data_IF_575163344351
#
_entry.id   IF_575163344351
#
_cell.length_a   1.000
_cell.length_b   1.000
_cell.length_c   1.000
_cell.angle_alpha   90.00
_cell.angle_beta   90.00
_cell.angle_gamma   90.00
#
_symmetry.space_group_name_H-M   'P 1'
#
loop_
_entity.id
_entity.type
_entity.pdbx_description
1 polymer ?
#
# COMPACT_ATOMS: atom_id res chain seq x y z
N UNK A 1 15.15 4.95 -5.96
CA UNK A 1 16.78 4.30 -5.95
C UNK A 1 17.51 5.61 -5.26
N UNK A 2 18.50 5.90 -4.54
CA UNK A 2 18.64 6.96 -3.68
C UNK A 2 19.88 7.23 -4.03
N UNK A 3 20.51 8.25 -3.93
CA UNK A 3 21.83 9.45 -4.17
C UNK A 3 22.13 9.29 -2.48
N UNK A 4 23.57 8.54 -2.58
CA UNK A 4 24.65 8.27 -1.63
C UNK A 4 25.66 9.51 -1.73
N UNK A 5 25.95 9.90 -0.44
CA UNK A 5 27.72 10.57 -0.59
C UNK A 5 28.46 9.07 -0.07
N UNK A 6 29.51 8.66 -0.60
CA UNK A 6 30.71 7.19 -0.29
C UNK A 6 31.48 8.06 0.77
N UNK A 7 31.51 6.93 1.99
CA UNK A 7 32.48 7.74 3.42
C UNK A 7 33.68 6.91 3.20
N UNK A 8 33.98 5.86 2.22
CA UNK A 8 35.00 5.13 2.40
C UNK A 8 36.58 6.12 2.29
N UNK A 9 37.13 5.65 2.22
CA UNK A 9 38.40 6.88 2.39
C UNK A 9 39.42 7.21 1.02
N UNK A 10 39.15 6.30 0.32
CA UNK A 10 39.48 6.39 -1.36
C UNK A 10 38.59 6.92 -1.92
N UNK A 11 37.10 6.82 -1.48
CA UNK A 11 35.87 7.44 -2.36
C UNK A 11 35.26 8.59 -1.88
N UNK A 12 36.33 9.38 -0.56
CA UNK A 12 35.29 9.96 0.27
C UNK A 12 34.56 11.55 -0.49
N UNK A 13 33.42 11.44 -0.39
CA UNK A 13 32.89 12.77 -0.56
C UNK A 13 32.68 12.36 -2.16
N UNK A 14 32.90 11.23 -3.10
CA UNK A 14 32.16 11.08 -4.41
C UNK A 14 30.70 10.34 -4.19
N UNK A 15 29.78 10.70 -5.00
CA UNK A 15 28.02 10.31 -5.23
C UNK A 15 27.96 9.33 -5.74
N UNK A 16 27.06 8.42 -5.30
CA UNK A 16 27.10 7.14 -6.33
C UNK A 16 24.93 6.98 -5.91
N UNK A 17 24.83 6.27 -7.02
CA UNK A 17 23.36 6.15 -7.28
C UNK A 17 23.25 4.33 -6.33
N UNK A 18 22.14 3.97 -5.11
CA UNK A 18 22.36 2.64 -4.43
C UNK A 18 20.72 2.49 -4.70
N UNK A 19 20.83 1.28 -4.17
CA UNK A 19 19.10 0.92 -3.73
C UNK A 19 18.73 1.22 -2.28
N UNK A 20 17.38 1.69 -1.71
CA UNK A 20 17.21 2.43 -0.71
C UNK A 20 17.71 1.53 0.54
N UNK A 21 17.55 -0.40 0.17
CA UNK A 21 17.70 -1.27 0.80
C UNK A 21 19.07 -2.24 0.36
N UNK A 22 20.43 -1.32 0.84
CA UNK A 22 21.51 -1.96 -0.11
C UNK A 22 22.36 -2.78 1.09
N UNK A 23 22.38 -4.19 0.85
CA UNK A 23 22.77 -4.76 1.72
C UNK A 23 22.04 -5.66 2.92
N UNK A 24 20.86 -4.94 3.61
CA UNK A 24 19.94 -5.52 4.31
C UNK A 24 19.93 -7.26 4.47
N UNK A 25 20.94 -7.97 5.33
CA UNK A 25 20.88 -8.67 5.60
C UNK A 25 20.68 -9.44 4.10
N UNK A 26 22.17 -10.83 4.24
CA UNK A 26 22.10 -12.13 2.84
C UNK A 26 21.22 -12.70 3.09
N UNK A 27 19.98 -12.86 4.37
CA UNK A 27 18.84 -13.77 4.14
C UNK A 27 17.99 -13.37 3.86
N UNK A 28 17.47 -12.25 3.37
CA UNK A 28 16.05 -11.10 2.84
C UNK A 28 16.34 -10.64 1.80
N UNK A 29 17.40 -10.97 0.60
CA UNK A 29 16.90 -10.43 -0.40
C UNK A 29 17.09 -8.96 -0.85
N UNK A 30 18.78 -7.94 -0.07
CA UNK A 30 19.11 -7.19 0.08
C UNK A 30 19.63 -6.48 -1.32
N UNK A 31 19.10 -5.43 -1.83
CA UNK A 31 20.02 -5.34 -3.46
C UNK A 31 20.85 -4.66 -3.15
N UNK A 32 21.98 -4.68 -4.47
CA UNK A 32 23.78 -4.78 -4.71
C UNK A 32 24.01 -3.32 -5.89
N UNK A 33 22.70 -3.08 -6.32
CA UNK A 33 22.75 -1.77 -7.24
C UNK A 33 23.68 -1.12 -6.78
N UNK A 34 24.37 -0.70 -7.61
CA UNK A 34 25.69 0.89 -7.36
C UNK A 34 25.75 1.16 -8.34
N UNK A 35 26.01 2.41 -8.87
CA UNK A 35 26.38 2.86 -9.93
C UNK A 35 27.25 4.59 -9.33
N UNK A 36 28.21 5.30 -9.95
CA UNK A 36 28.67 6.81 -9.50
C UNK A 36 28.04 7.82 -10.32
N UNK A 37 27.64 8.63 -9.42
CA UNK A 37 26.77 9.98 -10.17
C UNK A 37 27.90 10.66 -11.08
N UNK A 38 29.12 10.68 -11.41
CA UNK A 38 29.78 11.05 -11.97
C UNK A 38 30.00 10.24 -13.20
N UNK A 39 29.27 8.94 -13.73
CA UNK A 39 29.30 8.85 -14.64
C UNK A 39 28.14 8.69 -15.75
N UNK A 40 27.52 9.25 -15.57
CA UNK A 40 26.29 10.52 -16.25
C UNK A 40 26.42 11.36 -17.43
N UNK A 41 27.22 10.73 -18.21
CA UNK A 41 28.04 11.46 -19.57
C UNK A 41 29.01 10.83 -20.19
N UNK A 42 29.57 9.14 -19.60
CA UNK A 42 30.50 8.82 -21.10
C UNK A 42 30.34 7.45 -20.87
N UNK A 43 29.20 6.97 -20.85
CA UNK A 43 28.75 5.74 -21.35
C UNK A 43 27.21 5.67 -21.79
N UNK A 44 26.67 5.12 -23.18
CA UNK A 44 25.35 5.30 -23.83
C UNK A 44 24.54 4.35 -23.02
N UNK A 45 23.44 5.12 -22.57
CA UNK A 45 22.04 4.51 -23.18
C UNK A 45 20.98 4.96 -21.83
N UNK A 46 22.10 5.87 -20.11
CA UNK A 46 20.76 6.05 -19.24
C UNK A 46 21.50 7.40 -18.69
N UNK A 47 20.92 8.37 -19.47
CA UNK A 47 21.00 9.53 -18.56
C UNK A 47 21.03 10.14 -17.04
N UNK A 48 21.10 10.79 -16.51
CA UNK A 48 20.57 11.12 -14.98
C UNK A 48 19.11 11.56 -15.18
N UNK A 49 19.02 12.32 -15.90
CA UNK A 49 17.90 13.13 -16.36
C UNK A 49 16.73 11.49 -16.05
N UNK A 50 16.72 10.69 -16.92
CA UNK A 50 15.73 9.52 -16.57
C UNK A 50 15.56 8.58 -15.81
N UNK A 51 17.07 8.29 -15.04
CA UNK A 51 17.04 7.92 -13.43
C UNK A 51 15.88 8.86 -12.75
N UNK A 52 15.73 10.37 -12.44
CA UNK A 52 14.98 11.14 -11.65
C UNK A 52 13.87 11.47 -12.28
N UNK A 53 13.09 10.79 -13.27
CA UNK A 53 12.14 10.56 -14.29
C UNK A 53 11.32 9.30 -13.65
N UNK A 54 12.11 8.17 -13.75
CA UNK A 54 11.62 7.38 -13.06
C UNK A 54 11.79 7.19 -11.39
N UNK A 55 12.20 7.61 -10.70
CA UNK A 55 11.41 8.04 -9.33
C UNK A 55 10.78 8.81 -8.64
N UNK A 56 10.23 10.07 -9.84
CA UNK A 56 9.23 10.78 -9.59
C UNK A 56 7.86 9.90 -9.89
N UNK A 57 8.17 9.34 -11.42
CA UNK A 57 7.13 8.34 -11.52
C UNK A 57 6.83 7.27 -10.64
N UNK A 58 7.56 6.58 -10.02
CA UNK A 58 7.62 5.18 -9.04
C UNK A 58 6.58 6.23 -7.54
N UNK A 59 7.08 7.09 -7.16
CA UNK A 59 6.06 8.24 -6.45
C UNK A 59 4.90 8.53 -6.70
N UNK A 60 4.63 8.99 -7.73
CA UNK A 60 3.52 9.28 -7.93
C UNK A 60 2.47 7.97 -8.32
N UNK A 61 3.02 6.76 -8.59
CA UNK A 61 2.41 5.71 -8.68
C UNK A 61 2.33 5.22 -7.22
N UNK A 62 2.93 4.89 -6.39
CA UNK A 62 2.26 4.68 -5.02
C UNK A 62 1.27 5.80 -4.26
N UNK A 63 1.91 7.03 -4.16
CA UNK A 63 0.71 7.76 -3.93
C UNK A 63 -0.87 7.77 -4.47
N UNK A 64 -0.74 7.43 -5.53
CA UNK A 64 -1.95 7.09 -6.59
C UNK A 64 -2.77 5.52 -5.77
N UNK A 65 -1.69 4.84 -5.33
CA UNK A 65 -1.64 3.47 -5.39
C UNK A 65 -2.66 3.91 -3.24
N UNK A 66 -2.16 4.47 -2.89
CA UNK A 66 -2.31 4.37 -1.28
C UNK A 66 -3.80 5.73 -1.27
N UNK A 67 -3.78 6.27 -2.14
CA UNK A 67 -5.34 7.11 -2.18
C UNK A 67 -6.26 6.27 -2.11
N UNK A 68 -5.82 5.46 -3.98
CA UNK A 68 -6.93 4.22 -3.69
C UNK A 68 -7.60 3.41 -2.73
N UNK A 69 -6.50 2.81 -2.10
CA UNK A 69 -6.73 1.84 -1.00
C UNK A 69 -7.09 2.63 0.28
N UNK A 70 -7.28 3.88 0.49
CA UNK A 70 -7.57 5.20 1.05
C UNK A 70 -9.47 4.87 0.64
N UNK A 71 -9.27 5.13 -0.33
CA UNK A 71 -11.64 5.45 -0.67
C UNK A 71 -11.91 3.78 -0.74
N UNK A 72 -11.03 2.75 -1.04
CA UNK A 72 -11.64 1.01 -1.62
C UNK A 72 -12.57 1.03 0.50
N UNK A 73 -11.43 1.51 1.58
CA UNK A 73 -11.59 0.95 2.41
C UNK A 73 -12.56 2.37 3.38
N UNK A 74 -12.81 3.60 2.76
CA UNK A 74 -13.45 4.19 3.57
C UNK A 74 -14.80 4.08 2.57
N UNK A 75 -14.87 3.54 2.05
CA UNK A 75 -16.62 2.99 0.99
C UNK A 75 -16.84 2.09 1.88
N UNK A 76 -15.89 0.68 2.42
CA UNK A 76 -16.23 -0.43 3.07
C UNK A 76 -17.28 0.10 4.43
N UNK A 77 -16.33 0.88 4.98
CA UNK A 77 -16.79 1.27 6.34
C UNK A 77 -18.07 2.08 6.27
N UNK A 78 -18.35 2.95 4.94
CA UNK A 78 -19.27 3.46 5.34
C UNK A 78 -21.07 3.04 4.38
N UNK A 79 -20.58 1.65 4.01
CA UNK A 79 -21.91 0.87 3.60
C UNK A 79 -22.31 -0.39 4.71
N UNK A 80 -21.09 -0.48 5.60
CA UNK A 80 -21.50 -1.33 6.70
C UNK A 80 -22.93 -0.95 7.87
N UNK A 81 -22.53 0.76 8.19
CA UNK A 81 -23.75 1.01 9.32
C UNK A 81 -25.05 0.55 8.81
N UNK A 82 -24.76 0.40 7.38
CA UNK A 82 -26.10 0.54 6.32
C UNK A 82 -26.84 -0.89 6.37
N UNK A 83 -26.07 -1.53 5.92
CA UNK A 83 -26.17 -3.49 6.32
C UNK A 83 -26.85 -3.64 7.61
N UNK A 84 -26.20 -3.30 8.40
CA UNK A 84 -26.22 -3.28 9.99
C UNK A 84 -27.73 -3.29 10.13
N UNK A 85 -28.13 -1.92 9.85
CA UNK A 85 -29.40 -1.80 10.44
C UNK A 85 -30.78 -2.02 9.53
N UNK A 86 -30.28 -3.46 8.14
CA UNK A 86 -31.23 -3.66 7.49
C UNK A 86 -31.21 -5.18 8.03
N UNK A 87 -29.94 -5.84 8.47
CA UNK A 87 -30.41 -7.08 9.53
C UNK A 87 -31.02 -6.51 10.87
N UNK A 88 -30.68 -6.24 11.60
CA UNK A 88 -31.14 -5.64 12.74
C UNK A 88 -33.11 -5.86 12.31
N UNK A 89 -33.08 -4.79 11.38
CA UNK A 89 -34.96 -4.56 11.04
C UNK A 89 -35.31 -5.95 10.07
N UNK A 90 -34.53 -6.89 9.50
CA UNK A 90 -35.27 -8.50 9.27
C UNK A 90 -35.05 -9.22 10.40
N UNK A 91 -33.65 -8.80 11.99
CA UNK A 91 -34.25 -10.15 12.11
C UNK A 91 -35.57 -9.34 13.76
N UNK A 92 -35.54 -8.31 13.84
CA UNK A 92 -36.31 -8.23 14.53
C UNK A 92 -38.16 -8.32 14.09
N UNK A 93 -38.31 -8.79 12.71
CA UNK A 93 -39.20 -8.93 12.21
C UNK A 93 -39.68 -10.42 12.18
N UNK A 94 -38.57 -11.20 11.92
CA UNK A 94 -38.64 -12.41 12.75
C UNK A 94 -39.15 -13.30 13.88
N UNK A 95 -38.67 -12.22 14.40
CA UNK A 95 -38.32 -12.66 16.13
C UNK A 95 -40.42 -12.09 16.32
N UNK A 96 -40.79 -11.31 16.24
CA UNK A 96 -42.04 -10.60 16.19
C UNK A 96 -43.11 -11.82 15.56
N UNK A 97 -42.31 -11.85 14.11
CA UNK A 97 -43.44 -13.45 13.33
C UNK A 97 -43.83 -14.86 14.27
N UNK A 98 -42.45 -15.03 14.82
CA UNK A 98 -42.27 -16.08 15.74
C UNK A 98 -43.04 -16.08 16.48
N UNK A 99 -43.11 -15.05 17.97
CA UNK A 99 -43.98 -15.03 18.75
C UNK A 99 -45.16 -14.90 18.15
N UNK A 100 -45.69 -14.76 16.91
CA UNK A 100 -47.37 -14.40 16.92
C UNK A 100 -47.67 -16.13 16.47
N UNK A 101 -46.63 -16.64 16.03
CA UNK A 101 -46.96 -18.30 15.56
C UNK A 101 -47.11 -19.06 16.83
N UNK A 102 -46.05 -18.78 17.47
CA UNK A 102 -46.19 -19.39 19.44
C UNK A 102 -47.23 -19.49 20.29
N UNK A 103 -47.89 -17.73 19.96
CA UNK A 103 -48.89 -17.38 20.72
C UNK A 103 -50.31 -18.74 20.07
N UNK A 104 -50.13 -18.07 18.86
CA UNK A 104 -51.33 -18.96 17.88
C UNK A 104 -51.51 -20.37 18.02
N UNK A 105 -50.08 -20.90 18.57
CA UNK A 105 -50.38 -22.91 18.87
C UNK A 105 -50.64 -22.94 20.27
N UNK A 106 -50.06 -22.02 21.19
CA UNK A 106 -50.30 -22.19 22.25
C UNK A 106 -51.96 -22.30 23.34
N UNK A 107 -52.44 -21.11 22.11
CA UNK A 107 -53.89 -20.71 22.48
C UNK A 107 -54.60 -21.31 21.87
N UNK A 108 -54.78 -22.54 21.19
CA UNK A 108 -55.14 -23.49 20.79
C UNK A 108 -55.20 -24.82 21.61
N UNK A 109 -54.30 -24.85 22.44
CA UNK A 109 -54.52 -26.16 23.39
C UNK A 109 -55.32 -25.73 24.50
#
# INVERSE_FOLDING_TARGET
>A
IVLRTAKATKNRGKQFWGCPRYKIGSENGGCNFFRWFSDCGVEENVSCEVLEANDERLVKTFENQGVKQIFDVQKAVMDLPSWMKYLVGVVSVVFIMNMIIIAMLMGRA
#
